data_IF_943027734366
#
_entry.id   IF_943027734366
#
_cell.length_a   1.000
_cell.length_b   1.000
_cell.length_c   1.000
_cell.angle_alpha   90.00
_cell.angle_beta   90.00
_cell.angle_gamma   90.00
#
_symmetry.space_group_name_H-M   'P 1'
#
loop_
_entity.id
_entity.type
_entity.pdbx_description
1 polymer ?
#
# COMPACT_ATOMS: atom_id res chain seq x y z
N UNK A 1 13.26 -20.09 -42.06
CA UNK A 1 13.22 -20.17 -40.66
C UNK A 1 12.42 -18.85 -40.17
N UNK A 2 11.64 -18.52 -39.41
CA UNK A 2 10.28 -17.85 -39.59
C UNK A 2 11.07 -16.80 -38.11
N UNK A 3 11.27 -15.42 -38.19
CA UNK A 3 12.01 -14.55 -37.44
C UNK A 3 11.01 -14.52 -36.69
N UNK A 4 10.93 -14.26 -35.14
CA UNK A 4 10.03 -14.55 -34.67
C UNK A 4 10.51 -12.79 -34.03
N UNK A 5 9.94 -11.50 -34.34
CA UNK A 5 9.57 -10.72 -33.32
C UNK A 5 9.36 -10.92 -32.25
N UNK A 6 10.01 -10.33 -31.26
CA UNK A 6 10.06 -10.31 -29.52
C UNK A 6 8.80 -9.49 -29.64
N UNK A 7 7.85 -10.44 -28.93
CA UNK A 7 6.44 -10.07 -27.87
C UNK A 7 6.40 -9.22 -27.74
N UNK A 8 5.95 -8.15 -27.55
CA UNK A 8 5.30 -6.98 -27.36
C UNK A 8 5.38 -7.39 -25.61
N UNK A 9 5.94 -6.20 -24.50
CA UNK A 9 6.07 -6.52 -22.97
C UNK A 9 4.16 -6.62 -22.79
N UNK A 10 3.07 -5.80 -23.76
CA UNK A 10 2.03 -6.11 -23.33
C UNK A 10 1.74 -7.47 -23.85
N UNK A 11 1.68 -8.12 -24.89
CA UNK A 11 2.27 -9.46 -24.84
C UNK A 11 2.01 -10.64 -24.12
N UNK A 12 3.63 -10.43 -23.54
CA UNK A 12 4.12 -10.97 -22.76
C UNK A 12 3.64 -10.79 -21.57
N UNK A 13 2.91 -10.05 -20.41
CA UNK A 13 2.03 -9.37 -19.88
C UNK A 13 0.63 -10.45 -19.40
N UNK A 14 -0.19 -9.93 -20.52
CA UNK A 14 -1.26 -10.67 -20.93
C UNK A 14 -1.44 -12.33 -21.48
N UNK A 15 0.11 -12.89 -21.62
CA UNK A 15 0.34 -14.58 -21.89
C UNK A 15 0.69 -15.01 -20.69
N UNK A 16 0.48 -14.19 -19.75
CA UNK A 16 0.70 -15.01 -18.36
C UNK A 16 -0.69 -15.15 -17.18
N UNK A 17 -1.43 -14.62 -18.37
CA UNK A 17 -3.03 -14.78 -17.65
C UNK A 17 -3.70 -15.94 -16.62
N UNK A 18 -3.24 -15.68 -15.23
CA UNK A 18 -3.71 -16.72 -14.56
C UNK A 18 -3.12 -15.67 -13.28
N UNK A 19 -3.70 -15.73 -11.64
CA UNK A 19 -3.07 -15.55 -10.84
C UNK A 19 -1.68 -16.11 -10.19
N UNK A 20 -0.87 -14.89 -11.03
CA UNK A 20 0.55 -15.40 -10.72
C UNK A 20 1.16 -15.32 -9.13
N UNK A 21 1.58 -16.22 -8.63
CA UNK A 21 2.65 -15.24 -7.62
C UNK A 21 3.17 -14.14 -7.62
N UNK A 22 2.73 -13.27 -7.44
CA UNK A 22 3.23 -12.11 -6.70
C UNK A 22 5.23 -12.28 -6.47
N UNK A 23 5.29 -13.38 -6.70
CA UNK A 23 6.42 -13.02 -5.78
C UNK A 23 7.95 -12.12 -5.84
N UNK A 24 7.62 -12.01 -6.93
CA UNK A 24 8.81 -10.87 -7.69
C UNK A 24 8.94 -9.79 -7.40
N UNK A 25 7.51 -9.33 -7.37
CA UNK A 25 6.59 -7.58 -6.66
C UNK A 25 6.69 -7.76 -5.55
N UNK A 26 6.68 -8.97 -4.93
CA UNK A 26 6.93 -8.93 -3.16
C UNK A 26 8.37 -8.69 -2.70
N UNK A 27 9.37 -9.37 -3.50
CA UNK A 27 10.77 -9.11 -3.25
C UNK A 27 11.08 -7.67 -3.40
N UNK A 28 10.75 -7.16 -4.56
CA UNK A 28 10.80 -5.24 -4.48
C UNK A 28 10.12 -4.57 -3.60
N UNK A 29 9.04 -5.49 -3.27
CA UNK A 29 8.63 -4.39 -1.47
C UNK A 29 9.20 -4.91 -0.68
N UNK A 30 10.15 -5.89 -0.47
CA UNK A 30 10.26 -5.88 0.67
C UNK A 30 12.02 -5.57 1.04
N UNK A 31 12.67 -5.80 -0.48
CA UNK A 31 13.97 -4.66 -0.33
C UNK A 31 13.62 -3.06 -0.35
N UNK A 32 12.50 -2.43 -1.03
CA UNK A 32 12.28 -1.48 -0.49
C UNK A 32 11.49 -1.10 0.49
N UNK A 33 10.97 -1.97 1.38
CA UNK A 33 10.37 -1.45 2.53
C UNK A 33 10.50 -0.50 3.39
N UNK A 34 11.83 -0.40 3.79
CA UNK A 34 12.48 0.72 4.52
C UNK A 34 12.16 1.98 4.57
N UNK A 35 12.38 2.51 2.52
CA UNK A 35 12.21 3.31 2.02
C UNK A 35 10.13 3.70 1.93
N UNK A 36 9.85 2.54 1.60
CA UNK A 36 8.16 2.73 1.73
C UNK A 36 8.12 3.42 3.07
N UNK A 37 7.82 2.68 4.33
CA UNK A 37 8.02 3.08 5.52
C UNK A 37 7.93 4.82 5.43
N UNK A 38 9.32 4.88 5.18
CA UNK A 38 9.55 6.58 5.41
C UNK A 38 9.05 7.17 4.66
N UNK A 39 9.08 7.27 3.25
CA UNK A 39 7.76 7.83 2.50
C UNK A 39 6.02 8.12 2.65
N UNK A 40 6.12 6.41 3.30
CA UNK A 40 4.04 6.49 3.86
C UNK A 40 4.17 7.07 4.66
N UNK A 41 5.01 7.23 6.25
CA UNK A 41 4.81 8.01 7.02
C UNK A 41 4.93 9.54 6.28
N UNK A 42 5.66 9.68 5.63
CA UNK A 42 5.09 11.48 4.95
C UNK A 42 3.76 11.75 4.54
N UNK A 43 3.23 10.77 3.59
CA UNK A 43 2.05 10.92 3.18
C UNK A 43 1.06 10.89 4.17
N UNK A 44 1.30 10.02 5.23
CA UNK A 44 0.14 9.65 6.24
C UNK A 44 -0.15 11.09 7.08
N UNK A 45 0.76 11.79 7.40
CA UNK A 45 0.81 13.16 7.85
C UNK A 45 0.54 13.99 6.83
N UNK A 46 0.60 14.42 5.83
CA UNK A 46 0.52 15.02 4.58
C UNK A 46 -0.84 14.99 4.26
N UNK A 47 -1.24 13.85 4.37
CA UNK A 47 -2.83 13.46 3.93
C UNK A 47 -4.20 13.28 4.65
N UNK A 48 -3.70 12.45 6.50
CA UNK A 48 -4.51 12.48 6.76
C UNK A 48 -4.17 13.12 7.71
N UNK A 49 -3.97 13.69 8.31
CA UNK A 49 -4.02 14.85 9.16
C UNK A 49 -4.86 16.18 9.31
N UNK A 50 -5.24 16.38 7.82
CA UNK A 50 -5.87 17.38 7.51
C UNK A 50 -7.03 16.86 7.29
N UNK A 51 -7.60 15.72 7.04
CA UNK A 51 -8.76 14.73 7.05
C UNK A 51 -9.41 14.78 8.57
N UNK A 52 -8.52 14.49 9.18
CA UNK A 52 -8.90 14.42 10.76
C UNK A 52 -9.28 15.70 11.45
N UNK A 53 -8.44 16.60 10.83
CA UNK A 53 -8.76 18.42 11.55
C UNK A 53 -10.15 18.93 10.77
N UNK A 54 -10.57 18.82 9.67
CA UNK A 54 -11.82 19.30 8.83
C UNK A 54 -13.09 18.05 9.12
N UNK A 55 -12.79 16.71 9.55
CA UNK A 55 -13.80 15.74 9.99
C UNK A 55 -14.28 15.96 11.45
N UNK A 56 -13.05 15.92 12.42
CA UNK A 56 -13.53 15.39 14.06
C UNK A 56 -13.96 17.17 14.17
N UNK A 57 -14.69 16.88 15.55
CA UNK A 57 -15.01 18.06 16.14
C UNK A 57 -14.09 18.63 17.18
N UNK A 58 -14.58 19.27 17.59
CA UNK A 58 -13.57 20.34 18.78
C UNK A 58 -12.56 20.01 19.13
N UNK A 59 -12.16 19.76 20.08
CA UNK A 59 -10.56 19.76 20.54
C UNK A 59 -9.65 18.67 19.61
N UNK A 60 -10.47 17.75 18.99
CA UNK A 60 -9.80 16.68 18.32
C UNK A 60 -8.98 17.14 17.33
N UNK A 61 -9.89 18.16 16.64
CA UNK A 61 -9.07 18.81 15.30
C UNK A 61 -7.66 19.15 14.92
N UNK A 62 -6.89 19.36 16.76
CA UNK A 62 -5.48 19.29 16.69
C UNK A 62 -4.90 18.14 16.82
N UNK A 63 -5.55 16.76 16.46
CA UNK A 63 -4.79 15.33 16.20
C UNK A 63 -3.63 15.40 15.51
N UNK A 64 -2.47 15.03 15.77
CA UNK A 64 -1.62 15.00 14.94
C UNK A 64 -0.70 13.82 15.28
N UNK A 65 0.30 12.76 14.36
CA UNK A 65 1.16 11.97 13.91
C UNK A 65 2.20 12.33 14.93
N UNK A 66 2.44 11.37 15.98
CA UNK A 66 3.66 11.79 16.56
C UNK A 66 5.02 11.03 16.28
N UNK A 67 4.35 9.57 16.42
CA UNK A 67 4.68 8.24 15.92
C UNK A 67 4.16 7.95 14.71
N UNK A 68 5.05 7.29 13.76
CA UNK A 68 4.41 6.64 12.45
C UNK A 68 6.02 5.40 12.43
N UNK A 69 5.10 4.06 12.49
CA UNK A 69 5.94 2.71 12.41
C UNK A 69 4.99 1.82 12.05
N UNK A 70 5.62 1.19 10.38
CA UNK A 70 4.92 0.51 10.14
C UNK A 70 5.57 -0.90 10.42
N UNK A 71 6.81 -1.15 11.29
CA UNK A 71 7.12 -2.37 11.62
C UNK A 71 8.00 -2.82 10.56
N UNK A 72 8.32 -4.30 10.76
CA UNK A 72 9.07 -4.95 9.36
C UNK A 72 8.56 -6.06 8.67
N UNK A 73 7.17 -5.86 9.27
CA UNK A 73 6.66 -6.73 8.46
C UNK A 73 6.08 -6.04 6.71
N UNK A 74 6.38 -6.58 5.97
CA UNK A 74 6.12 -5.40 4.40
C UNK A 74 4.84 -6.33 4.16
N UNK A 75 3.97 -4.87 3.31
CA UNK A 75 2.72 -5.57 2.67
C UNK A 75 3.05 -6.30 1.38
N UNK A 76 2.53 -7.47 1.54
CA UNK A 76 2.09 -8.23 -0.02
C UNK A 76 0.84 -8.60 -0.90
N UNK A 77 1.75 -8.80 -2.17
CA UNK A 77 0.31 -8.76 -2.84
C UNK A 77 0.01 -10.36 -3.55
N UNK A 78 -1.07 -10.40 -3.51
CA UNK A 78 -2.05 -11.87 -4.15
C UNK A 78 -2.56 -11.71 -5.20
N UNK A 79 -2.96 -12.95 -5.63
CA UNK A 79 -4.47 -12.98 -6.81
C UNK A 79 -3.95 -11.41 -8.14
N UNK A 80 -2.36 -11.46 -8.62
CA UNK A 80 -2.63 -10.28 -9.60
C UNK A 80 -2.95 -10.93 -11.04
N UNK A 81 -3.87 -10.11 -11.26
CA UNK A 81 -4.46 -10.18 -13.07
C UNK A 81 -3.90 -8.69 -13.35
N UNK A 82 -3.85 -9.11 -14.65
CA UNK A 82 -3.16 -8.15 -15.83
C UNK A 82 -4.03 -7.93 -16.96
N UNK A 83 -4.71 -6.96 -17.60
CA UNK A 83 -5.96 -6.51 -18.57
C UNK A 83 -5.32 -5.54 -19.26
N UNK A 84 -5.42 -5.64 -20.73
CA UNK A 84 -5.30 -4.51 -21.26
C UNK A 84 -6.39 -3.68 -21.79
N UNK A 85 -6.41 -2.17 -21.63
CA UNK A 85 -7.58 -1.65 -21.38
C UNK A 85 -7.67 -1.07 -22.57
N UNK A 86 -8.80 -0.53 -23.31
CA UNK A 86 -9.17 -0.13 -24.53
C UNK A 86 -8.41 0.91 -25.15
N UNK A 87 -8.16 1.34 -24.35
CA UNK A 87 -6.96 2.67 -24.79
C UNK A 87 -5.58 2.45 -25.18
N UNK A 88 -4.75 0.93 -24.93
CA UNK A 88 -4.17 0.10 -25.21
C UNK A 88 -2.64 0.77 -23.76
N UNK A 89 -3.46 0.75 -22.45
CA UNK A 89 -2.74 1.38 -21.63
C UNK A 89 -2.88 -0.55 -20.75
N UNK A 90 -2.48 -0.41 -19.18
CA UNK A 90 -2.09 -1.93 -18.99
C UNK A 90 -3.27 -1.41 -17.80
N UNK A 91 -4.09 -2.02 -17.27
CA UNK A 91 -4.30 -2.37 -15.60
C UNK A 91 -3.73 -3.66 -14.96
N UNK A 92 -3.84 -3.55 -13.59
CA UNK A 92 -3.22 -4.60 -12.51
C UNK A 92 -4.40 -4.17 -11.81
N UNK A 93 -4.99 -5.82 -11.66
CA UNK A 93 -5.95 -5.78 -10.31
C UNK A 93 -5.24 -6.59 -9.70
N UNK A 94 -4.98 -6.53 -8.33
CA UNK A 94 -4.43 -6.96 -7.23
C UNK A 94 -4.51 -7.25 -6.00
N UNK A 95 -4.86 -7.95 -5.16
CA UNK A 95 -5.19 -7.95 -3.58
C UNK A 95 -4.15 -7.49 -2.82
N UNK A 96 -3.91 -6.26 -2.05
CA UNK A 96 -2.96 -6.21 -0.98
C UNK A 96 -3.24 -6.64 0.13
N UNK A 97 -2.27 -7.55 1.01
CA UNK A 97 -2.16 -8.17 2.11
C UNK A 97 -1.32 -7.61 2.99
N UNK A 98 -1.79 -6.73 4.31
CA UNK A 98 -0.51 -6.54 5.25
C UNK A 98 -0.77 -6.89 6.47
N UNK A 99 0.16 -7.99 7.41
CA UNK A 99 -0.60 -8.13 8.87
C UNK A 99 0.80 -7.20 9.71
N UNK A 100 0.59 -6.09 10.03
CA UNK A 100 2.21 -5.79 10.49
C UNK A 100 1.74 -5.37 12.17
N UNK A 101 2.70 -6.08 12.77
CA UNK A 101 3.09 -5.48 13.97
C UNK A 101 3.08 -3.78 14.13
N UNK A 102 2.62 -2.61 13.92
CA UNK A 102 3.28 -1.61 13.96
C UNK A 102 3.20 -0.31 14.98
N UNK A 103 3.63 0.97 15.13
CA UNK A 103 3.00 1.57 16.17
C UNK A 103 2.77 2.56 15.47
N UNK A 104 1.59 3.21 15.76
CA UNK A 104 1.25 4.55 15.31
C UNK A 104 0.96 5.08 16.59
N UNK A 105 1.15 6.32 16.71
CA UNK A 105 1.16 7.29 18.37
C UNK A 105 0.40 8.92 17.98
N UNK A 106 -0.72 9.19 18.20
CA UNK A 106 -1.26 10.05 17.77
C UNK A 106 -1.25 11.04 18.98
N UNK A 107 -0.97 12.45 19.24
CA UNK A 107 -0.98 13.55 20.29
C UNK A 107 -2.52 14.89 20.23
N UNK A 108 -2.80 14.83 20.84
CA UNK A 108 -3.89 15.83 20.81
C UNK A 108 -4.14 16.49 21.97
N UNK A 109 -5.03 18.28 21.84
CA UNK A 109 -4.59 18.72 22.91
C UNK A 109 -5.97 18.19 24.61
N UNK A 110 -6.57 17.49 24.07
CA UNK A 110 -7.09 17.01 25.25
C UNK A 110 -7.93 15.24 25.23
N UNK A 111 -6.54 14.74 24.69
CA UNK A 111 -6.71 13.44 24.45
C UNK A 111 -5.51 13.01 24.51
N UNK A 112 -5.90 11.96 25.80
CA UNK A 112 -4.52 11.02 26.40
C UNK A 112 -3.21 10.51 25.80
N UNK A 113 -2.59 10.68 25.71
CA UNK A 113 -1.46 10.16 25.06
C UNK A 113 -1.09 9.32 23.92
N UNK A 114 -1.87 8.21 24.15
CA UNK A 114 -1.96 6.93 23.89
C UNK A 114 -3.39 6.26 23.16
N UNK A 115 -3.00 6.90 22.08
CA UNK A 115 -3.76 5.81 21.10
C UNK A 115 -2.67 5.24 19.93
N UNK A 116 -1.88 4.18 20.60
CA UNK A 116 -1.38 3.54 20.00
C UNK A 116 -1.68 2.22 19.25
N UNK A 117 -1.57 1.92 17.87
CA UNK A 117 -2.23 1.18 17.06
C UNK A 117 -1.12 0.41 17.15
N UNK A 118 -1.28 -1.50 18.34
CA UNK A 118 0.29 -2.10 18.01
C UNK A 118 0.04 -3.17 17.28
N UNK A 119 -1.05 -3.42 16.45
CA UNK A 119 -1.19 -4.34 15.44
C UNK A 119 -2.42 -4.13 14.18
N UNK A 120 -2.04 -3.77 12.89
CA UNK A 120 -3.03 -3.32 11.98
C UNK A 120 -2.93 -4.80 10.93
N UNK A 121 -4.31 -4.79 10.93
CA UNK A 121 -4.17 -5.73 9.61
C UNK A 121 -5.22 -5.21 8.65
N UNK A 122 -4.76 -5.19 7.14
CA UNK A 122 -5.16 -4.32 6.07
C UNK A 122 -5.07 -5.45 4.99
N UNK A 123 -6.61 -5.52 4.62
CA UNK A 123 -6.88 -6.52 3.23
C UNK A 123 -7.89 -5.69 2.36
N UNK A 124 -7.30 -5.35 1.18
CA UNK A 124 -7.84 -5.06 0.13
C UNK A 124 -7.49 -5.60 -1.13
N UNK A 125 -8.91 -6.26 -1.48
CA UNK A 125 -8.95 -7.24 -2.46
C UNK A 125 -9.63 -6.77 -3.72
N UNK A 126 -9.44 -6.75 -4.78
CA UNK A 126 -10.47 -6.68 -5.90
C UNK A 126 -11.76 -8.17 -5.86
N UNK A 127 -12.95 -7.55 -6.15
CA UNK A 127 -13.82 -8.10 -5.79
C UNK A 127 -14.75 -8.82 -6.84
#
# INVERSE_FOLDING_TARGET
MANQAPASLVEQLTASGGAEPAGFLNDIVSNLWPNICIAGSKIIKESVEPVLASTLPGPLKNLRFVKIDFGHVPISFSNVDVHKTKNNGIKLDMDLNWDGVCDFELDGKLVPKVVCCEHLSLRLGCS
#
